data_IF_778891536774
#
_entry.id   IF_778891536774
#
_cell.length_a   1.000
_cell.length_b   1.000
_cell.length_c   1.000
_cell.angle_alpha   90.00
_cell.angle_beta   90.00
_cell.angle_gamma   90.00
#
_symmetry.space_group_name_H-M   'P 1'
#
loop_
_entity.id
_entity.type
_entity.pdbx_description
1 polymer ?
#
# COMPACT_ATOMS: atom_id res chain seq x y z
N UNK A 1 -11.22 -17.44 -8.47
CA UNK A 1 -10.74 -18.16 -7.12
C UNK A 1 -9.38 -17.88 -6.96
N UNK A 2 -8.66 -17.79 -7.54
CA UNK A 2 -6.80 -17.35 -7.05
C UNK A 2 -7.35 -16.50 -5.81
N UNK A 3 -7.20 -15.14 -6.52
CA UNK A 3 -7.28 -13.70 -5.64
C UNK A 3 -8.13 -13.60 -4.39
N UNK A 4 -8.70 -14.58 -3.87
CA UNK A 4 -9.49 -15.12 -2.33
C UNK A 4 -9.18 -16.39 -2.15
N UNK A 5 -7.99 -17.30 -2.66
CA UNK A 5 -7.31 -18.08 -2.49
C UNK A 5 -5.81 -18.32 -1.93
N UNK A 6 -5.02 -17.32 -2.88
CA UNK A 6 -3.94 -17.32 -2.72
C UNK A 6 -3.64 -15.97 -1.66
N UNK A 7 -2.30 -16.47 -0.69
CA UNK A 7 -1.51 -15.44 0.11
C UNK A 7 -0.78 -14.76 -0.09
N UNK A 8 -0.83 -14.21 -1.41
CA UNK A 8 -0.13 -13.14 -2.00
C UNK A 8 -0.20 -11.95 -2.03
N UNK A 9 0.94 -11.05 -2.17
CA UNK A 9 0.49 -9.25 -1.87
C UNK A 9 -0.33 -8.81 -3.28
N UNK A 10 -0.36 -9.36 -4.56
CA UNK A 10 -0.97 -9.34 -5.96
C UNK A 10 -1.16 -10.40 -6.50
N UNK A 11 -2.40 -10.38 -7.72
CA UNK A 11 -2.68 -11.25 -8.51
C UNK A 11 -2.37 -10.72 -9.87
N UNK A 12 -1.91 -11.23 -10.95
CA UNK A 12 -1.91 -10.54 -12.14
C UNK A 12 -2.78 -11.91 -12.98
N UNK A 13 -3.97 -11.17 -13.81
CA UNK A 13 -4.83 -12.02 -14.03
C UNK A 13 -4.49 -11.86 -16.36
N UNK A 14 -4.02 -12.94 -16.91
CA UNK A 14 -3.58 -12.32 -17.91
C UNK A 14 -1.93 -12.14 -18.14
N UNK A 15 -1.23 -12.41 -17.04
CA UNK A 15 -0.03 -11.61 -17.27
C UNK A 15 0.66 -12.64 -16.67
N UNK A 16 2.20 -12.24 -16.57
CA UNK A 16 3.52 -12.87 -15.61
C UNK A 16 2.88 -12.03 -14.28
N UNK A 17 3.53 -12.76 -13.17
CA UNK A 17 3.66 -12.31 -11.63
C UNK A 17 4.59 -11.33 -11.50
N UNK A 18 5.43 -11.07 -11.89
CA UNK A 18 6.51 -9.98 -12.50
C UNK A 18 6.04 -8.67 -12.89
N UNK A 19 4.78 -8.06 -13.69
CA UNK A 19 4.16 -7.06 -14.09
C UNK A 19 4.13 -6.33 -12.69
N UNK A 20 4.32 -4.99 -12.58
CA UNK A 20 4.79 -4.10 -11.51
C UNK A 20 4.00 -2.50 -12.52
N UNK A 21 3.22 -1.63 -11.48
CA UNK A 21 2.61 -0.49 -12.58
C UNK A 21 3.33 0.27 -10.89
N UNK A 22 3.87 1.14 -11.06
CA UNK A 22 4.74 2.06 -10.35
C UNK A 22 3.89 2.51 -8.84
N UNK A 23 2.60 3.07 -9.20
CA UNK A 23 1.72 3.64 -8.47
C UNK A 23 0.78 2.53 -7.30
N UNK A 24 1.27 0.71 -8.46
CA UNK A 24 0.34 0.46 -7.25
C UNK A 24 0.70 -0.41 -6.13
N UNK A 25 0.21 -0.55 -5.22
CA UNK A 25 0.84 -1.15 -3.90
C UNK A 25 1.16 -2.00 -3.95
N UNK A 26 2.86 -2.37 -4.20
CA UNK A 26 3.63 -3.46 -4.20
C UNK A 26 4.27 -4.30 -2.92
N UNK A 27 4.40 -5.37 -2.62
CA UNK A 27 4.78 -5.55 -1.61
C UNK A 27 4.12 -7.37 -1.69
N UNK A 28 4.61 -8.27 -0.32
CA UNK A 28 4.63 -9.40 -0.28
C UNK A 28 3.68 -9.96 1.15
N UNK A 29 3.59 -11.41 1.59
CA UNK A 29 2.92 -11.72 2.36
C UNK A 29 3.96 -12.69 2.90
N UNK A 30 3.85 -13.07 4.13
CA UNK A 30 4.91 -14.41 4.85
C UNK A 30 5.90 -14.01 5.28
N UNK A 31 7.11 -14.44 4.41
CA UNK A 31 7.97 -14.20 4.66
C UNK A 31 8.55 -13.09 3.37
N UNK A 32 7.81 -12.97 2.40
CA UNK A 32 8.46 -12.33 1.51
C UNK A 32 8.09 -10.36 1.66
N UNK A 33 8.14 -9.79 3.33
CA UNK A 33 8.53 -8.67 3.74
C UNK A 33 7.47 -8.31 4.67
N UNK A 34 7.30 -6.96 5.21
CA UNK A 34 6.39 -6.03 5.68
C UNK A 34 6.21 -4.44 4.81
N UNK A 35 4.90 -4.10 4.87
CA UNK A 35 4.74 -2.58 4.04
C UNK A 35 4.54 -2.94 2.68
N UNK A 36 4.15 -2.17 2.16
CA UNK A 36 3.84 -1.69 0.68
C UNK A 36 4.78 -0.40 0.26
N UNK A 37 5.22 -0.90 -0.53
CA UNK A 37 5.78 0.17 -1.91
C UNK A 37 4.78 0.54 -2.54
N UNK A 38 4.83 1.51 -4.14
CA UNK A 38 4.27 2.01 -4.53
C UNK A 38 4.31 3.67 -3.67
N UNK A 39 4.34 4.68 -4.72
CA UNK A 39 4.08 6.27 -4.02
C UNK A 39 3.45 6.46 -3.13
N UNK A 40 2.38 6.08 -3.19
CA UNK A 40 1.26 6.43 -2.27
C UNK A 40 1.04 5.61 -0.64
N UNK A 41 1.44 4.48 -1.35
CA UNK A 41 2.04 3.39 0.25
C UNK A 41 3.00 4.03 0.60
N UNK A 42 3.78 4.08 0.15
CA UNK A 42 5.47 4.69 0.98
C UNK A 42 5.16 5.76 1.72
N UNK A 43 4.42 6.71 1.09
CA UNK A 43 3.97 7.91 1.91
C UNK A 43 3.39 7.52 3.02
N UNK A 44 2.46 6.73 2.60
CA UNK A 44 2.07 6.10 3.81
C UNK A 44 2.97 5.81 5.08
N UNK A 45 3.75 4.76 4.92
CA UNK A 45 4.87 3.84 5.78
C UNK A 45 5.52 5.13 6.17
N UNK A 46 6.07 6.44 5.18
CA UNK A 46 7.02 7.01 5.65
C UNK A 46 6.45 8.82 6.52
N UNK A 47 5.40 8.67 6.49
CA UNK A 47 4.63 10.06 7.45
C UNK A 47 3.95 9.79 8.09
N UNK A 48 3.32 10.51 9.23
CA UNK A 48 3.01 10.16 10.05
C UNK A 48 1.79 11.58 10.58
N UNK A 49 0.77 11.46 11.24
CA UNK A 49 -0.30 12.30 11.39
C UNK A 49 -0.13 13.04 12.43
N UNK A 50 -0.53 14.66 12.48
CA UNK A 50 0.12 15.47 12.89
C UNK A 50 -1.29 16.02 13.38
N UNK A 51 -1.97 16.26 14.57
CA UNK A 51 -2.90 17.40 14.89
C UNK A 51 -2.63 18.55 15.18
N UNK A 52 -3.37 20.14 14.96
CA UNK A 52 -3.17 20.83 15.46
C UNK A 52 -4.88 20.95 15.66
N UNK A 53 -5.10 21.84 17.10
CA UNK A 53 -5.94 22.46 17.17
C UNK A 53 -6.19 23.67 18.11
N UNK A 54 -7.14 24.59 16.77
CA UNK A 54 -7.24 26.48 17.15
C UNK A 54 -8.44 26.22 17.72
N UNK A 55 -8.37 26.93 19.10
CA UNK A 55 -8.92 27.24 19.89
C UNK A 55 -9.23 28.97 19.38
N UNK A 56 -11.16 29.27 20.07
CA UNK A 56 -10.94 30.72 19.62
C UNK A 56 -11.11 31.30 18.39
N UNK A 57 -10.87 30.74 17.34
CA UNK A 57 -11.17 31.09 15.91
C UNK A 57 -12.16 31.80 16.27
N UNK A 58 -12.39 32.62 15.62
CA UNK A 58 -13.86 33.58 15.26
C UNK A 58 -13.57 33.65 13.19
N UNK A 59 -14.58 32.49 13.00
CA UNK A 59 -14.80 32.65 11.47
C UNK A 59 -15.74 33.65 11.36
#
# INVERSE_FOLDING_TARGET
RAHRALEVGGVIIGDAPSYRADQMPYGGAKLSGVGREGVRSAMEDYTYERIMVFTGVQL
#
